data_IF_212659503193
#
_entry.id   IF_212659503193
#
_cell.length_a   1.000
_cell.length_b   1.000
_cell.length_c   1.000
_cell.angle_alpha   90.00
_cell.angle_beta   90.00
_cell.angle_gamma   90.00
#
_symmetry.space_group_name_H-M   'P 1'
#
loop_
_entity.id
_entity.type
_entity.pdbx_description
1 polymer ?
#
# COMPACT_ATOMS: atom_id res chain seq x y z
N UNK A 1 21.28 2.79 -7.01
CA UNK A 1 20.32 3.33 -5.54
C UNK A 1 19.47 3.95 -6.42
N UNK A 2 18.07 3.25 -6.11
CA UNK A 2 16.56 4.06 -6.79
C UNK A 2 16.79 5.89 -6.58
N UNK A 3 16.25 6.93 -7.49
CA UNK A 3 16.01 8.11 -7.28
C UNK A 3 15.80 8.59 -5.55
N UNK A 4 14.42 8.15 -5.71
CA UNK A 4 13.73 8.14 -4.51
C UNK A 4 13.95 8.24 -3.25
N UNK A 5 15.50 7.11 -2.84
CA UNK A 5 16.27 7.01 -1.82
C UNK A 5 17.05 7.89 -1.69
N UNK A 6 17.59 8.40 -2.69
CA UNK A 6 19.10 9.71 -3.11
C UNK A 6 18.33 10.92 -2.94
N UNK A 7 16.64 11.13 -2.87
CA UNK A 7 16.14 11.83 -2.08
C UNK A 7 15.22 12.08 -0.99
N UNK A 8 15.73 10.97 -0.18
CA UNK A 8 14.89 10.61 1.28
C UNK A 8 13.46 10.99 0.98
N UNK A 9 13.18 10.08 0.12
CA UNK A 9 11.94 9.91 -0.27
C UNK A 9 11.43 8.00 0.49
N UNK A 10 10.93 8.11 1.15
CA UNK A 10 10.40 6.38 1.30
C UNK A 10 9.09 6.26 0.80
N UNK A 11 9.39 5.00 0.08
CA UNK A 11 8.00 4.46 -0.76
C UNK A 11 7.58 3.30 -0.25
N UNK A 12 6.43 3.09 -0.55
CA UNK A 12 5.09 2.06 0.33
C UNK A 12 4.80 1.30 -1.07
N UNK A 13 4.23 0.52 -1.56
CA UNK A 13 3.89 -0.01 -2.19
C UNK A 13 2.59 -0.92 -2.09
N UNK A 14 1.77 -1.07 -2.86
CA UNK A 14 0.30 -1.39 -2.53
C UNK A 14 -0.08 -2.00 -3.91
N UNK A 15 -0.96 -3.21 -3.88
CA UNK A 15 -2.02 -4.12 -5.02
C UNK A 15 -3.40 -3.93 -4.85
N UNK A 16 -3.83 -3.23 -5.63
CA UNK A 16 -5.21 -3.25 -5.35
C UNK A 16 -5.86 -4.60 -5.37
N UNK A 17 -7.79 -4.41 -4.84
CA UNK A 17 -7.94 -6.14 -4.33
C UNK A 17 -8.26 -6.52 -6.13
N UNK A 18 -8.67 -7.73 -6.22
CA UNK A 18 -9.36 -8.54 -7.46
C UNK A 18 -10.72 -9.08 -7.03
N UNK A 19 -11.43 -9.23 -8.02
CA UNK A 19 -12.80 -9.67 -7.91
C UNK A 19 -11.98 -11.37 -7.88
N UNK A 20 -12.62 -12.23 -7.42
CA UNK A 20 -12.04 -13.51 -7.21
C UNK A 20 -12.11 -14.50 -8.01
N UNK A 21 -12.64 -14.35 -9.72
CA UNK A 21 -13.12 -15.27 -10.59
C UNK A 21 -11.51 -15.45 -11.45
N UNK A 22 -10.54 -15.28 -11.13
CA UNK A 22 -9.15 -15.37 -11.74
C UNK A 22 -8.23 -16.03 -10.38
N UNK A 23 -8.78 -17.09 -9.76
CA UNK A 23 -7.68 -16.99 -8.34
C UNK A 23 -6.32 -17.74 -9.03
N UNK A 24 -5.66 -18.52 -9.99
CA UNK A 24 -4.72 -19.45 -10.53
C UNK A 24 -3.69 -18.38 -11.23
N UNK A 25 -3.80 -17.31 -11.73
CA UNK A 25 -3.46 -16.08 -12.44
C UNK A 25 -3.04 -15.81 -10.88
N UNK A 26 -3.78 -15.29 -10.07
CA UNK A 26 -3.27 -14.66 -8.87
C UNK A 26 -2.00 -15.13 -8.10
N UNK A 27 -2.42 -16.48 -7.57
CA UNK A 27 -0.79 -17.30 -7.24
C UNK A 27 0.21 -17.06 -7.16
N UNK A 28 0.62 -17.28 -8.78
CA UNK A 28 1.89 -17.08 -9.34
C UNK A 28 2.31 -15.91 -9.43
N UNK A 29 1.53 -15.03 -9.49
CA UNK A 29 1.77 -13.60 -9.83
C UNK A 29 2.47 -13.03 -8.26
N UNK A 30 1.43 -13.33 -7.30
CA UNK A 30 1.80 -12.73 -6.18
C UNK A 30 3.36 -13.66 -5.16
N UNK A 31 3.27 -14.96 -5.86
CA UNK A 31 4.63 -15.13 -5.42
C UNK A 31 5.78 -14.30 -5.80
N UNK A 32 5.32 -13.97 -7.59
CA UNK A 32 6.33 -13.00 -8.08
C UNK A 32 6.77 -11.79 -7.22
N UNK A 33 5.62 -11.02 -6.78
CA UNK A 33 5.74 -9.72 -6.56
C UNK A 33 6.30 -9.73 -4.73
N UNK A 34 5.82 -10.66 -4.11
CA UNK A 34 6.87 -11.25 -2.85
C UNK A 34 8.23 -11.53 -2.94
N UNK A 35 8.67 -12.26 -4.13
CA UNK A 35 9.80 -12.30 -4.08
C UNK A 35 10.66 -10.81 -5.06
N UNK A 36 9.88 -10.25 -5.63
CA UNK A 36 10.73 -9.35 -5.93
C UNK A 36 10.64 -7.78 -4.74
N UNK A 37 9.74 -7.47 -4.18
CA UNK A 37 9.73 -6.75 -2.94
C UNK A 37 10.64 -7.18 -2.07
N UNK A 38 11.30 -8.65 -1.61
CA UNK A 38 11.57 -9.08 -0.51
C UNK A 38 13.12 -8.85 -1.11
N UNK A 39 13.73 -9.51 -2.24
CA UNK A 39 15.00 -9.40 -2.62
C UNK A 39 15.46 -7.61 -2.90
N UNK A 40 14.59 -6.83 -2.46
CA UNK A 40 14.81 -5.10 -3.06
C UNK A 40 14.86 -4.64 -0.98
N UNK A 41 14.12 -5.64 -0.24
CA UNK A 41 14.25 -4.54 1.04
C UNK A 41 13.07 -3.85 1.09
N UNK A 42 11.77 -3.51 0.33
CA UNK A 42 11.12 -2.81 -0.01
C UNK A 42 10.21 -3.39 0.41
N UNK A 43 8.97 -2.29 1.79
CA UNK A 43 8.08 -2.21 1.97
C UNK A 43 6.70 -2.27 1.19
N UNK A 44 5.98 -3.63 0.95
CA UNK A 44 4.80 -3.18 0.17
C UNK A 44 3.67 -4.42 0.63
N UNK A 45 2.39 -4.43 0.30
CA UNK A 45 1.57 -4.89 0.61
C UNK A 45 0.27 -5.64 -0.96
N UNK A 46 -0.74 -6.44 -0.56
CA UNK A 46 -1.34 -6.65 -1.34
C UNK A 46 -3.11 -7.27 -0.72
N UNK A 47 -3.69 -6.97 -1.26
CA UNK A 47 -5.78 -7.00 -0.93
C UNK A 47 -6.01 -8.25 -1.41
N UNK A 48 -5.46 -8.73 -2.60
CA UNK A 48 -6.19 -9.92 -2.99
C UNK A 48 -6.72 -11.17 -2.13
N UNK A 49 -6.59 -11.30 -0.98
CA UNK A 49 -6.84 -12.18 -0.02
C UNK A 49 -7.95 -11.18 1.31
N UNK A 50 -8.23 -10.35 1.23
CA UNK A 50 -9.25 -9.96 1.66
C UNK A 50 -10.58 -10.07 1.29
N UNK A 51 -11.46 -10.66 1.63
CA UNK A 51 -12.62 -11.50 1.80
C UNK A 51 -13.64 -10.55 1.52
N UNK A 52 -13.40 -9.08 2.67
CA UNK A 52 -14.93 -7.95 1.74
C UNK A 52 -14.43 -7.36 0.54
N UNK A 53 -13.60 -7.19 0.51
CA UNK A 53 -13.18 -6.15 -0.81
C UNK A 53 -13.21 -7.48 -2.03
N UNK A 54 -12.62 -8.77 -1.56
CA UNK A 54 -12.31 -9.61 -3.01
C UNK A 54 -13.84 -10.41 -3.74
N UNK A 55 -15.11 -10.30 -2.68
CA UNK A 55 -16.14 -10.94 -2.58
C UNK A 55 -17.09 -10.18 -3.55
N UNK A 56 -17.30 -9.06 -3.10
CA UNK A 56 -18.43 -8.09 -3.22
C UNK A 56 -18.23 -7.67 -4.60
N UNK A 57 -19.28 -8.00 -5.63
CA UNK A 57 -19.00 -7.93 -7.38
C UNK A 57 -19.12 -6.62 -7.29
N UNK A 58 -19.92 -5.56 -6.39
CA UNK A 58 -20.62 -4.42 -6.79
C UNK A 58 -18.95 -3.63 -6.74
N UNK A 59 -18.20 -3.74 -6.30
CA UNK A 59 -16.84 -3.14 -5.76
C UNK A 59 -15.93 -2.80 -7.22
N UNK A 60 -16.70 -3.71 -7.96
CA UNK A 60 -15.83 -3.45 -9.73
C UNK A 60 -16.63 -3.24 -10.79
N UNK A 61 -15.90 -2.18 -11.66
CA UNK A 61 -16.52 -1.70 -12.82
C UNK A 61 -16.77 -2.86 -14.32
N UNK A 62 -16.17 -3.73 -14.09
CA UNK A 62 -16.16 -4.59 -14.73
C UNK A 62 -15.98 -6.02 -14.11
N UNK A 63 -16.91 -7.46 -14.04
CA UNK A 63 -17.04 -8.21 -14.04
C UNK A 63 -15.76 -9.28 -14.41
N UNK A 64 -15.78 -9.08 -15.86
CA UNK A 64 -14.29 -9.77 -16.86
C UNK A 64 -13.19 -8.98 -16.50
N UNK A 65 -12.57 -7.98 -16.27
CA UNK A 65 -11.70 -7.43 -15.89
C UNK A 65 -11.18 -6.84 -15.10
N UNK A 66 -11.11 -7.76 -13.85
CA UNK A 66 -11.54 -7.47 -12.48
C UNK A 66 -10.58 -6.71 -11.06
N UNK A 67 -9.88 -5.32 -12.16
CA UNK A 67 -8.99 -4.59 -11.44
C UNK A 67 -9.46 -3.46 -11.02
N UNK A 68 -10.24 -3.01 -11.55
CA UNK A 68 -10.93 -1.33 -11.60
C UNK A 68 -12.07 -1.41 -10.91
N UNK A 69 -12.12 -0.68 -9.55
CA UNK A 69 -12.87 -0.79 -8.53
C UNK A 69 -14.01 0.80 -8.90
N UNK A 70 -15.26 0.79 -8.52
CA UNK A 70 -16.50 1.69 -8.42
C UNK A 70 -15.77 2.52 -7.48
N UNK A 71 -16.71 3.63 -7.28
CA UNK A 71 -16.27 4.80 -6.33
C UNK A 71 -16.73 4.20 -5.02
N UNK A 72 -17.61 3.13 -4.73
CA UNK A 72 -17.67 2.54 -3.21
C UNK A 72 -16.31 1.86 -3.18
N UNK A 73 -16.02 0.92 -3.99
CA UNK A 73 -14.85 -0.15 -4.06
C UNK A 73 -13.86 0.58 -3.74
N UNK A 74 -13.74 1.64 -4.54
CA UNK A 74 -12.52 2.92 -3.86
C UNK A 74 -12.65 3.05 -2.61
N UNK A 75 -13.59 4.10 -2.13
CA UNK A 75 -13.98 4.30 -0.99
C UNK A 75 -13.80 3.16 0.16
N UNK A 76 -14.31 1.79 0.26
CA UNK A 76 -13.80 0.96 1.09
C UNK A 76 -12.69 0.53 1.09
N UNK A 77 -11.97 0.52 -0.14
CA UNK A 77 -10.64 -0.14 -0.05
C UNK A 77 -9.26 1.16 0.28
N UNK A 78 -9.95 2.42 -0.05
CA UNK A 78 -9.36 3.20 0.44
C UNK A 78 -9.21 3.58 2.28
N UNK A 79 -10.14 3.45 2.95
CA UNK A 79 -10.54 3.38 4.21
C UNK A 79 -9.62 2.29 4.86
N UNK A 80 -9.54 1.25 4.11
CA UNK A 80 -8.49 0.01 4.84
C UNK A 80 -7.14 0.07 4.89
N UNK A 81 -7.06 0.88 3.47
CA UNK A 81 -5.32 0.85 2.96
C UNK A 81 -5.31 2.28 3.92
N UNK A 82 -5.45 3.00 4.56
CA UNK A 82 -5.45 4.63 5.73
C UNK A 82 -4.96 4.18 6.75
N UNK A 83 -5.87 2.93 7.26
CA UNK A 83 -5.95 1.99 8.90
C UNK A 83 -4.34 1.24 8.52
N UNK A 84 -4.47 0.57 7.59
CA UNK A 84 -2.83 0.16 7.98
C UNK A 84 -1.73 1.06 7.90
N UNK A 85 -1.79 2.06 6.65
CA UNK A 85 -0.42 2.89 6.83
C UNK A 85 -0.55 3.32 7.78
N UNK A 86 -1.20 3.89 9.41
CA UNK A 86 -1.28 4.19 10.24
C UNK A 86 -0.91 3.18 11.47
N UNK A 87 -1.21 2.26 11.18
CA UNK A 87 -0.74 0.94 11.90
C UNK A 87 0.33 0.38 11.97
N UNK A 88 1.07 0.66 10.63
CA UNK A 88 2.39 0.24 10.12
C UNK A 88 3.65 1.68 10.60
N UNK A 89 2.79 2.63 11.26
CA UNK A 89 3.21 3.75 11.40
C UNK A 89 4.46 4.38 9.98
N UNK A 90 4.04 3.98 9.09
CA UNK A 90 4.79 4.42 7.58
C UNK A 90 5.53 5.76 7.20
N UNK A 91 4.55 6.59 8.01
CA UNK A 91 4.69 7.96 7.81
C UNK A 91 4.67 8.69 9.93
N UNK A 92 4.65 7.84 10.30
CA UNK A 92 4.93 8.46 11.62
C UNK A 92 6.64 8.96 12.42
N UNK A 93 7.06 9.82 11.57
CA UNK A 93 8.26 10.49 12.47
C UNK A 93 8.51 11.78 11.17
N UNK A 94 8.12 12.71 10.82
CA UNK A 94 8.47 14.07 10.61
C UNK A 94 8.12 15.19 11.45
N UNK A 95 7.69 15.16 12.12
CA UNK A 95 7.26 16.77 13.09
C UNK A 95 8.12 16.43 14.47
N UNK A 96 8.82 15.40 14.74
CA UNK A 96 9.59 15.48 16.18
C UNK A 96 11.23 15.72 15.87
N UNK A 97 11.56 15.68 14.62
CA UNK A 97 12.90 16.25 13.48
C UNK A 97 13.42 17.85 14.12
N UNK A 98 11.98 18.69 13.85
CA UNK A 98 12.08 20.01 14.06
C UNK A 98 11.37 20.44 15.29
N UNK A 99 11.35 19.72 15.91
CA UNK A 99 11.05 19.89 17.54
C UNK A 99 12.66 20.57 18.25
N UNK A 100 13.57 19.34 17.79
CA UNK A 100 14.86 19.08 18.64
C UNK A 100 15.84 20.25 17.98
N UNK A 101 15.52 20.79 16.67
CA UNK A 101 16.64 21.69 16.13
C UNK A 101 16.20 23.18 16.53
N UNK A 102 15.25 23.55 16.72
CA UNK A 102 14.67 24.94 17.42
C UNK A 102 15.41 24.69 18.91
N UNK A 103 15.32 24.01 19.60
CA UNK A 103 15.65 23.83 21.09
C UNK A 103 17.18 24.07 20.90
N UNK A 104 17.50 23.77 20.17
CA UNK A 104 19.28 23.51 20.24
C UNK A 104 20.06 25.24 19.61
N UNK A 105 19.21 25.67 19.03
CA UNK A 105 19.48 26.86 18.31
C UNK A 105 19.22 27.75 18.82
N UNK A 106 18.72 27.86 20.36
CA UNK A 106 17.97 28.95 21.12
C UNK A 106 18.92 28.84 22.37
N UNK A 107 20.46 28.29 22.61
CA UNK A 107 20.87 28.28 24.09
C UNK A 107 22.96 28.42 23.19
N UNK A 108 22.96 28.76 22.42
CA UNK A 108 23.81 29.61 21.93
C UNK A 108 24.00 30.75 21.47
#
# INVERSE_FOLDING_TARGET
MSLCRKKGIQLFFFETPYYQADQKNLIERQSKLTAFFSDRNQDWMTFWQDEELTTNPAFYQNRLYNQHLTQDGSKVFTQKLATLIEDKKLFTNRLQLTSQKSFLKRNN
#
